data_IF_350882023998
#
_entry.id   IF_350882023998
#
_cell.length_a   1.000
_cell.length_b   1.000
_cell.length_c   1.000
_cell.angle_alpha   90.00
_cell.angle_beta   90.00
_cell.angle_gamma   90.00
#
_symmetry.space_group_name_H-M   'P 1'
#
loop_
_entity.id
_entity.type
_entity.pdbx_description
1 polymer ?
#
# COMPACT_ATOMS: atom_id res chain seq x y z
N UNK A 1 15.80 -8.51 -20.63
CA UNK A 1 16.97 -7.81 -21.18
C UNK A 1 17.11 -7.85 -22.65
N UNK A 2 17.14 -6.55 -23.38
CA UNK A 2 17.88 -6.22 -24.69
C UNK A 2 19.15 -7.31 -24.80
N UNK A 3 18.76 -7.60 -26.57
CA UNK A 3 19.87 -8.44 -27.18
C UNK A 3 21.45 -7.50 -26.78
N UNK A 4 21.28 -6.01 -26.95
CA UNK A 4 22.33 -5.48 -26.99
C UNK A 4 23.87 -5.84 -25.51
N UNK A 5 23.33 -6.12 -24.16
CA UNK A 5 24.08 -6.10 -22.85
C UNK A 5 24.77 -7.82 -23.69
N UNK A 6 24.16 -8.69 -23.75
CA UNK A 6 24.57 -9.71 -23.73
C UNK A 6 26.03 -10.11 -25.12
N UNK A 7 26.09 -9.43 -26.02
CA UNK A 7 26.89 -9.01 -27.29
C UNK A 7 27.80 -8.12 -26.18
N UNK A 8 28.39 -7.40 -25.16
CA UNK A 8 29.64 -6.75 -24.77
C UNK A 8 30.18 -7.79 -23.93
N UNK A 9 29.84 -8.44 -22.80
CA UNK A 9 29.82 -9.86 -22.27
C UNK A 9 30.57 -10.74 -22.83
N UNK A 10 30.15 -11.16 -24.19
CA UNK A 10 30.71 -12.37 -24.76
C UNK A 10 32.24 -11.69 -24.90
N UNK A 11 32.08 -10.17 -25.99
CA UNK A 11 33.29 -10.34 -26.31
C UNK A 11 34.30 -10.30 -25.45
N UNK A 12 34.10 -9.49 -24.08
CA UNK A 12 35.35 -9.69 -23.10
C UNK A 12 35.47 -10.86 -22.90
N UNK A 13 34.95 -12.23 -22.40
CA UNK A 13 34.99 -13.64 -22.36
C UNK A 13 35.90 -14.31 -23.53
N UNK A 14 35.37 -13.92 -24.70
CA UNK A 14 36.54 -14.25 -25.76
C UNK A 14 38.11 -14.00 -25.60
N UNK A 15 38.13 -12.54 -25.26
CA UNK A 15 39.85 -12.01 -24.67
C UNK A 15 40.70 -12.53 -24.06
N UNK A 16 39.83 -13.17 -22.63
CA UNK A 16 40.40 -13.68 -21.45
C UNK A 16 40.47 -14.90 -21.56
N UNK A 17 40.12 -15.70 -22.81
CA UNK A 17 40.28 -17.31 -22.48
C UNK A 17 41.04 -17.81 -23.73
N UNK A 18 40.76 -17.32 -24.82
CA UNK A 18 41.23 -17.45 -26.86
C UNK A 18 40.57 -17.96 -27.10
N UNK A 19 40.41 -17.91 -28.57
CA UNK A 19 39.29 -17.87 -29.48
C UNK A 19 38.97 -19.79 -29.86
N UNK A 20 38.87 -20.50 -28.95
CA UNK A 20 39.02 -21.72 -29.07
C UNK A 20 37.46 -22.16 -28.80
N UNK A 21 36.90 -22.01 -28.14
CA UNK A 21 35.31 -22.43 -28.31
C UNK A 21 34.44 -21.53 -27.55
N UNK A 22 33.46 -20.91 -28.50
CA UNK A 22 32.15 -20.19 -28.43
C UNK A 22 31.33 -20.78 -27.59
N UNK A 23 31.31 -21.88 -27.96
CA UNK A 23 30.36 -23.05 -27.09
C UNK A 23 30.94 -22.93 -25.74
N UNK A 24 32.18 -22.96 -25.09
CA UNK A 24 32.52 -22.71 -23.50
C UNK A 24 31.94 -21.32 -22.93
N UNK A 25 31.81 -20.61 -24.09
CA UNK A 25 31.63 -18.93 -23.75
C UNK A 25 30.41 -18.89 -23.09
N UNK A 26 29.82 -19.18 -24.13
CA UNK A 26 28.21 -19.14 -23.67
C UNK A 26 27.92 -20.38 -22.52
N UNK A 27 28.55 -21.38 -22.43
CA UNK A 27 28.09 -22.23 -21.39
C UNK A 27 28.72 -21.34 -19.88
N UNK A 28 29.60 -20.78 -20.03
CA UNK A 28 30.15 -20.19 -18.75
C UNK A 28 29.60 -18.79 -18.36
N UNK A 29 29.10 -18.15 -19.34
CA UNK A 29 28.47 -17.10 -19.71
C UNK A 29 26.91 -17.66 -18.77
N UNK A 30 26.07 -18.60 -19.66
CA UNK A 30 24.84 -19.03 -18.99
C UNK A 30 25.12 -19.50 -17.67
N UNK A 31 26.49 -19.96 -16.79
CA UNK A 31 26.53 -20.64 -15.65
C UNK A 31 26.77 -19.72 -14.31
N UNK A 32 27.62 -18.67 -15.16
CA UNK A 32 27.97 -17.30 -14.10
C UNK A 32 26.49 -16.44 -14.01
N UNK A 33 24.91 -16.05 -15.69
CA UNK A 33 23.70 -15.76 -14.99
C UNK A 33 23.29 -16.60 -14.21
N UNK A 34 23.26 -18.09 -14.39
CA UNK A 34 22.11 -18.62 -13.77
C UNK A 34 23.21 -18.79 -12.56
N UNK A 35 24.47 -18.88 -12.21
CA UNK A 35 24.52 -18.60 -10.63
C UNK A 35 24.19 -17.29 -10.04
N UNK A 36 23.75 -16.22 -11.02
CA UNK A 36 23.59 -14.93 -10.23
C UNK A 36 21.89 -14.55 -9.98
N UNK A 37 21.59 -15.39 -11.29
CA UNK A 37 19.92 -16.44 -10.84
C UNK A 37 19.77 -16.97 -9.63
N UNK A 38 21.01 -17.91 -9.39
CA UNK A 38 20.91 -18.72 -8.49
C UNK A 38 21.02 -17.77 -6.74
N UNK A 39 22.19 -16.96 -6.85
CA UNK A 39 22.57 -15.93 -5.73
C UNK A 39 21.50 -14.74 -5.28
N UNK A 40 20.81 -14.44 -6.43
CA UNK A 40 19.51 -13.44 -6.41
C UNK A 40 18.60 -14.25 -5.48
N UNK A 41 18.33 -15.66 -5.88
CA UNK A 41 17.44 -16.84 -5.30
C UNK A 41 17.58 -17.84 -4.17
N UNK A 42 18.71 -17.59 -3.13
CA UNK A 42 19.25 -18.62 -2.48
C UNK A 42 20.22 -17.43 -1.54
N UNK A 43 19.66 -16.87 -1.05
CA UNK A 43 19.91 -16.03 0.21
C UNK A 43 18.55 -15.49 0.87
N UNK A 44 17.50 -15.75 0.90
CA UNK A 44 16.04 -16.31 1.79
C UNK A 44 15.85 -17.20 2.30
N UNK A 45 16.03 -17.32 4.11
CA UNK A 45 14.91 -18.12 4.53
C UNK A 45 13.45 -17.45 4.48
N UNK A 46 12.69 -18.29 3.13
CA UNK A 46 11.88 -18.14 2.22
C UNK A 46 10.14 -17.32 3.22
N UNK A 47 10.47 -15.92 3.20
CA UNK A 47 9.66 -14.75 3.77
C UNK A 47 9.45 -14.19 2.57
N UNK A 48 8.16 -14.47 2.22
CA UNK A 48 7.42 -13.95 0.72
C UNK A 48 7.11 -12.49 1.98
N UNK A 49 6.83 -11.23 1.69
CA UNK A 49 6.27 -9.76 1.59
C UNK A 49 5.33 -9.93 1.31
N UNK A 50 4.42 -8.99 2.33
CA UNK A 50 3.19 -9.08 2.55
C UNK A 50 2.15 -7.92 1.01
N UNK A 51 3.01 -7.63 0.79
CA UNK A 51 2.71 -6.98 -0.15
C UNK A 51 3.84 -6.28 -0.95
N UNK A 52 3.64 -6.97 -2.81
CA UNK A 52 4.69 -6.59 -3.55
C UNK A 52 3.78 -5.49 -4.74
N UNK A 53 4.68 -4.90 -5.26
CA UNK A 53 4.87 -4.46 -6.30
C UNK A 53 6.06 -4.55 -6.94
N UNK A 54 5.85 -5.29 -8.56
CA UNK A 54 6.61 -5.41 -9.42
C UNK A 54 6.90 -5.19 -10.22
N UNK A 55 7.83 -3.69 -10.52
CA UNK A 55 7.43 -3.21 -11.97
C UNK A 55 6.03 -2.41 -12.74
N UNK A 56 5.28 -1.80 -11.57
CA UNK A 56 3.94 -1.83 -11.74
C UNK A 56 3.61 -0.54 -12.75
N UNK A 57 3.05 -0.16 -13.67
CA UNK A 57 2.35 0.75 -14.28
C UNK A 57 0.93 0.74 -14.52
N UNK A 58 0.59 2.21 -14.52
CA UNK A 58 -0.96 2.40 -14.58
C UNK A 58 -0.80 4.10 -15.72
N UNK A 59 -1.29 4.13 -17.00
CA UNK A 59 -1.47 5.06 -17.88
C UNK A 59 -3.16 5.59 -17.64
N UNK A 60 -3.12 7.14 -17.42
CA UNK A 60 -4.67 7.55 -18.27
C UNK A 60 -4.47 8.07 -19.26
N UNK A 61 -5.87 8.21 -20.21
CA UNK A 61 -5.65 8.92 -21.53
C UNK A 61 -6.75 10.14 -21.02
N UNK A 62 -5.92 11.41 -21.05
CA UNK A 62 -6.36 12.50 -21.08
C UNK A 62 -6.57 13.01 -22.38
N UNK A 63 -7.46 13.26 -23.38
CA UNK A 63 -7.53 13.89 -24.80
C UNK A 63 -6.63 13.19 -25.33
N UNK A 64 -5.46 13.60 -26.29
CA UNK A 64 -4.64 13.14 -26.81
C UNK A 64 -3.55 12.44 -26.25
N UNK A 65 -2.88 13.15 -24.97
CA UNK A 65 -2.18 13.06 -24.06
C UNK A 65 -2.15 11.49 -22.90
N UNK A 66 -1.27 10.66 -23.64
CA UNK A 66 -1.52 9.44 -22.31
C UNK A 66 -0.54 9.83 -21.38
N UNK A 67 -0.82 9.98 -20.22
CA UNK A 67 -0.28 10.23 -18.95
C UNK A 67 0.49 9.02 -17.91
N UNK A 68 1.78 8.72 -18.04
CA UNK A 68 1.85 7.73 -17.27
C UNK A 68 1.39 8.25 -15.51
N UNK A 69 0.53 7.71 -14.82
CA UNK A 69 0.75 7.90 -13.54
C UNK A 69 1.34 7.00 -12.44
N UNK A 70 1.64 6.10 -13.05
CA UNK A 70 2.35 4.76 -12.12
C UNK A 70 3.37 4.31 -13.57
N UNK A 71 4.70 4.48 -12.93
CA UNK A 71 5.93 3.82 -14.01
C UNK A 71 6.69 3.07 -13.67
N UNK A 72 6.71 1.73 -13.83
CA UNK A 72 7.84 1.03 -13.17
C UNK A 72 7.56 1.33 -11.50
N UNK A 73 6.48 1.07 -11.21
CA UNK A 73 6.79 1.28 -9.36
C UNK A 73 7.10 -0.31 -8.95
N UNK A 74 7.97 -0.01 -8.02
CA UNK A 74 8.31 -1.33 -7.58
C UNK A 74 8.81 -1.06 -6.22
N UNK A 75 7.96 -2.31 -5.04
CA UNK A 75 8.31 -1.85 -3.61
C UNK A 75 7.79 -3.18 -2.82
N UNK A 76 7.95 -3.66 -1.36
CA UNK A 76 7.46 -4.51 -0.54
C UNK A 76 7.05 -3.84 0.71
N UNK A 77 6.30 -4.57 1.05
CA UNK A 77 5.97 -4.17 3.04
C UNK A 77 5.39 -5.24 3.34
N UNK A 78 6.31 -5.42 4.12
CA UNK A 78 6.21 -6.78 5.41
C UNK A 78 4.87 -6.47 6.43
N UNK A 79 4.49 -7.51 6.95
CA UNK A 79 3.01 -8.01 7.51
C UNK A 79 2.66 -7.22 8.84
N UNK A 80 1.90 -6.56 9.17
CA UNK A 80 1.92 -5.56 10.44
C UNK A 80 2.94 -4.25 10.30
N UNK A 81 3.61 -4.08 9.40
CA UNK A 81 4.17 -2.68 9.20
C UNK A 81 2.92 -1.69 8.81
N UNK A 82 3.35 -0.20 9.77
CA UNK A 82 3.13 0.61 9.38
C UNK A 82 3.86 1.67 8.34
N UNK A 83 3.04 1.66 6.95
CA UNK A 83 3.68 2.16 5.77
C UNK A 83 3.39 3.56 5.76
N UNK A 84 4.03 4.27 5.24
CA UNK A 84 4.01 5.28 4.79
C UNK A 84 4.48 5.95 3.72
N UNK A 85 3.59 6.23 2.35
CA UNK A 85 3.70 6.31 1.16
C UNK A 85 3.39 7.58 1.18
N UNK A 86 4.66 8.44 1.00
CA UNK A 86 5.24 10.12 0.73
C UNK A 86 5.29 10.68 -0.55
N UNK A 87 4.81 11.56 -0.75
CA UNK A 87 5.10 12.70 -2.58
C UNK A 87 4.24 13.95 -2.31
N UNK A 88 4.60 14.48 -3.42
CA UNK A 88 3.74 15.91 -3.69
C UNK A 88 2.32 15.70 -4.04
N UNK A 89 1.15 16.49 -4.02
CA UNK A 89 0.30 15.67 -5.19
C UNK A 89 0.36 16.16 -6.37
N UNK A 90 -0.04 15.21 -6.60
CA UNK A 90 0.05 14.34 -8.43
C UNK A 90 0.98 13.31 -8.47
N UNK A 91 1.67 13.28 -7.45
CA UNK A 91 2.75 12.09 -7.96
C UNK A 91 2.60 10.52 -7.94
N UNK A 92 1.25 10.55 -7.95
CA UNK A 92 -0.16 8.53 -8.07
C UNK A 92 0.56 8.38 -7.02
N UNK A 93 0.63 8.70 -5.93
CA UNK A 93 0.36 7.88 -4.23
C UNK A 93 -1.33 7.48 -4.41
N UNK A 94 -2.23 8.05 -4.68
CA UNK A 94 -3.54 7.27 -5.16
C UNK A 94 -3.75 6.32 -5.66
N UNK A 95 -2.87 6.62 -6.74
CA UNK A 95 -3.24 5.44 -8.24
C UNK A 95 -2.53 4.16 -7.30
N UNK A 96 -1.54 4.53 -6.79
CA UNK A 96 -0.43 3.49 -6.28
C UNK A 96 -1.87 2.68 -5.05
N UNK A 97 -2.24 3.23 -4.04
CA UNK A 97 -3.10 2.86 -3.35
C UNK A 97 -4.73 2.38 -3.69
N UNK A 98 -4.79 2.55 -5.09
CA UNK A 98 -6.65 2.17 -5.47
C UNK A 98 -6.30 1.17 -6.44
N UNK A 99 -4.89 0.94 -6.98
CA UNK A 99 -4.43 -0.35 -7.64
C UNK A 99 -4.24 -1.54 -6.55
N UNK A 100 -3.62 -0.88 -5.31
CA UNK A 100 -3.26 -2.09 -4.46
C UNK A 100 -4.37 -2.81 -3.80
N UNK A 101 -5.99 -1.91 -3.50
CA UNK A 101 -7.41 -1.87 -2.80
C UNK A 101 -8.03 -2.34 -3.81
N UNK A 102 -7.40 -2.61 -5.12
CA UNK A 102 -8.44 -3.01 -5.98
C UNK A 102 -9.91 -2.27 -6.45
N UNK A 103 -9.66 -1.01 -6.64
CA UNK A 103 -10.55 0.25 -6.90
C UNK A 103 -9.73 0.71 -8.61
N UNK A 104 -9.04 0.15 -8.70
CA UNK A 104 -8.13 0.73 -9.97
C UNK A 104 -7.35 -0.83 -10.51
N UNK A 105 -7.40 -1.13 -11.91
CA UNK A 105 -6.08 -2.37 -12.24
C UNK A 105 -5.01 -1.47 -12.55
N UNK A 106 -3.66 -2.48 -12.80
CA UNK A 106 -2.61 -1.88 -13.60
C UNK A 106 -2.58 -2.50 -14.97
N UNK A 107 -2.07 -1.75 -15.58
CA UNK A 107 -1.58 -1.65 -17.37
C UNK A 107 -0.62 -3.13 -17.54
N UNK A 108 0.42 -2.79 -16.09
CA UNK A 108 1.48 -3.82 -16.33
C UNK A 108 2.30 -4.00 -15.17
N UNK A 109 2.95 -4.96 -15.00
CA UNK A 109 3.64 -5.63 -13.56
C UNK A 109 2.47 -6.27 -13.11
N UNK A 110 3.46 -6.63 -11.84
CA UNK A 110 2.31 -7.20 -10.66
C UNK A 110 2.29 -6.77 -9.65
N UNK A 111 0.78 -6.80 -8.99
CA UNK A 111 0.93 -6.52 -7.51
C UNK A 111 0.48 -7.70 -6.85
N UNK A 112 0.76 -8.31 -5.58
CA UNK A 112 0.58 -9.06 -4.48
C UNK A 112 -0.11 -8.78 -3.93
N UNK A 113 -1.09 -9.24 -3.08
CA UNK A 113 -1.37 -8.93 -1.42
C UNK A 113 -1.28 -10.42 -0.73
N UNK A 114 -0.83 -10.64 0.72
CA UNK A 114 -0.52 -12.42 0.84
C UNK A 114 -0.56 -13.06 0.11
N UNK A 115 0.81 -13.05 -0.72
CA UNK A 115 0.73 -14.16 -1.99
C UNK A 115 -0.48 -14.02 -2.74
N UNK A 116 -1.21 -13.69 -2.79
CA UNK A 116 -2.30 -13.86 -4.04
C UNK A 116 -2.33 -12.40 -5.08
N UNK A 117 -2.31 -13.00 -6.27
CA UNK A 117 -1.82 -11.82 -7.52
C UNK A 117 -2.88 -10.56 -8.03
N UNK A 118 -2.96 -10.33 -7.14
CA UNK A 118 -4.36 -8.85 -6.92
C UNK A 118 -4.71 -8.43 -8.44
N UNK A 119 -3.55 -7.62 -9.12
CA UNK A 119 -3.19 -7.70 -10.50
C UNK A 119 -3.80 -8.19 -11.39
N UNK A 120 -3.97 -9.98 -11.14
CA UNK A 120 -4.64 -11.11 -11.96
C UNK A 120 -6.60 -10.80 -11.88
N UNK A 121 -6.59 -10.14 -11.02
CA UNK A 121 -8.54 -10.77 -10.33
C UNK A 121 -9.32 -9.72 -11.58
N UNK A 122 -9.96 -10.73 -11.81
CA UNK A 122 -11.07 -9.99 -12.52
C UNK A 122 -12.52 -9.34 -11.56
N UNK A 123 -13.57 -8.62 -12.05
CA UNK A 123 -14.30 -7.92 -11.48
C UNK A 123 -15.17 -8.45 -10.39
N UNK A 124 -15.20 -9.97 -10.64
CA UNK A 124 -16.22 -10.71 -9.38
C UNK A 124 -15.01 -10.68 -7.98
N UNK A 125 -13.84 -11.39 -8.61
CA UNK A 125 -12.63 -11.52 -7.26
C UNK A 125 -11.93 -10.02 -6.72
N UNK A 126 -12.34 -8.44 -7.41
CA UNK A 126 -11.92 -7.65 -7.01
C UNK A 126 -13.35 -7.17 -5.89
N UNK A 127 -14.34 -8.03 -6.11
CA UNK A 127 -15.48 -7.49 -5.48
C UNK A 127 -15.14 -8.32 -4.21
N UNK A 128 -14.82 -9.07 -4.26
CA UNK A 128 -14.62 -9.89 -2.63
C UNK A 128 -13.17 -10.03 -2.31
N UNK A 129 -12.57 -9.37 -2.86
CA UNK A 129 -11.14 -8.71 -2.56
C UNK A 129 -11.61 -7.56 -1.64
N UNK A 130 -12.15 -6.61 -1.95
CA UNK A 130 -12.68 -5.26 -1.50
C UNK A 130 -13.37 -5.40 -0.17
N UNK A 131 -14.16 -6.52 -0.50
CA UNK A 131 -15.12 -6.83 0.86
C UNK A 131 -14.29 -7.75 2.01
N UNK A 132 -13.28 -8.72 1.78
CA UNK A 132 -13.12 -9.60 2.65
C UNK A 132 -12.05 -8.94 3.17
N UNK A 133 -10.71 -8.57 2.47
CA UNK A 133 -8.82 -7.98 2.48
C UNK A 133 -8.83 -6.88 2.73
N UNK A 134 -9.54 -5.51 2.37
CA UNK A 134 -8.99 -4.38 2.31
C UNK A 134 -10.12 -3.33 2.95
N UNK A 135 -9.73 -2.92 3.81
CA UNK A 135 -10.87 -1.63 4.26
C UNK A 135 -9.72 -0.49 3.90
N UNK A 136 -10.72 0.53 3.66
CA UNK A 136 -10.68 1.58 2.86
C UNK A 136 -10.97 3.15 4.25
N UNK A 137 -9.94 3.88 4.30
CA UNK A 137 -9.94 5.15 4.87
C UNK A 137 -10.31 6.03 3.89
N UNK A 138 -11.02 6.57 3.65
CA UNK A 138 -10.67 8.23 2.45
C UNK A 138 -10.57 9.26 3.32
N UNK A 139 -10.29 10.36 2.58
CA UNK A 139 -9.71 12.24 3.13
C UNK A 139 -11.11 12.51 3.31
N UNK A 140 -11.92 12.30 2.54
CA UNK A 140 -13.48 12.93 3.06
C UNK A 140 -14.18 12.08 3.30
N UNK A 141 -13.95 11.07 4.33
CA UNK A 141 -14.89 9.99 4.97
C UNK A 141 -15.75 9.54 4.45
N UNK A 142 -16.45 9.58 2.93
CA UNK A 142 -17.30 8.96 2.13
C UNK A 142 -18.57 8.40 3.12
N UNK A 143 -19.07 8.96 4.07
CA UNK A 143 -19.94 8.37 5.22
C UNK A 143 -21.58 8.84 4.30
N UNK A 144 -22.51 7.60 4.82
CA UNK A 144 -23.94 7.96 4.34
C UNK A 144 -24.51 8.65 5.51
N UNK A 145 -24.88 10.24 4.41
CA UNK A 145 -25.47 11.13 5.67
C UNK A 145 -26.54 10.47 6.10
N UNK A 146 -27.53 10.22 5.87
CA UNK A 146 -28.53 9.91 6.55
C UNK A 146 -28.78 8.47 7.30
N UNK A 147 -27.67 8.17 7.82
CA UNK A 147 -27.51 7.05 8.01
C UNK A 147 -26.27 7.78 9.82
N UNK A 148 -27.10 6.74 10.89
CA UNK A 148 -26.55 7.04 12.17
C UNK A 148 -24.55 6.62 11.86
N UNK A 149 -24.18 7.31 13.30
CA UNK A 149 -22.42 6.26 13.04
C UNK A 149 -21.99 4.96 12.97
N UNK A 150 -23.60 4.29 13.60
CA UNK A 150 -23.45 2.78 13.99
C UNK A 150 -24.26 2.46 12.83
N UNK A 151 -25.11 2.52 11.93
CA UNK A 151 -25.47 1.98 10.75
C UNK A 151 -24.42 2.23 9.57
N UNK A 152 -23.74 3.22 9.72
CA UNK A 152 -22.41 3.54 8.69
C UNK A 152 -21.29 2.53 9.29
N UNK A 153 -21.00 2.10 9.96
CA UNK A 153 -20.20 1.13 10.37
C UNK A 153 -21.21 -0.52 10.40
N UNK A 154 -22.48 -0.84 10.51
CA UNK A 154 -23.10 -1.88 10.37
C UNK A 154 -23.25 -2.20 9.08
N UNK A 155 -23.00 -1.16 8.07
CA UNK A 155 -23.63 -1.78 7.11
C UNK A 155 -22.42 -2.45 6.24
N UNK A 156 -20.79 -1.96 6.97
CA UNK A 156 -19.92 -2.77 5.87
C UNK A 156 -19.65 -4.13 6.90
N UNK A 157 -20.08 -4.52 7.77
CA UNK A 157 -20.32 -5.70 8.67
C UNK A 157 -21.33 -6.37 7.84
N UNK A 158 -22.11 -6.10 7.64
CA UNK A 158 -23.34 -7.19 7.12
C UNK A 158 -22.72 -7.89 5.57
N UNK A 159 -21.85 -7.25 5.06
CA UNK A 159 -21.33 -7.83 3.55
C UNK A 159 -20.34 -8.82 3.82
N UNK A 160 -19.67 -8.70 4.91
CA UNK A 160 -18.46 -9.54 5.52
C UNK A 160 -18.59 -10.78 6.12
N UNK A 161 -17.53 -11.64 5.75
CA UNK A 161 -17.56 -12.78 6.73
C UNK A 161 -17.62 -13.20 8.29
N UNK A 162 -16.86 -12.61 8.16
CA UNK A 162 -15.95 -12.26 10.21
C UNK A 162 -16.09 -10.68 10.22
N UNK A 163 -17.39 -9.99 10.50
CA UNK A 163 -17.34 -8.42 11.04
C UNK A 163 -16.68 -8.14 12.75
N UNK A 164 -16.23 -7.52 12.83
CA UNK A 164 -15.95 -7.24 14.46
C UNK A 164 -17.40 -6.14 14.78
N UNK A 165 -18.25 -6.71 15.93
CA UNK A 165 -19.20 -5.82 16.19
C UNK A 165 -19.03 -4.12 16.06
N UNK A 166 -20.12 -4.02 15.56
CA UNK A 166 -20.20 -2.44 15.27
C UNK A 166 -20.21 -1.67 16.52
N UNK A 167 -20.66 -1.59 17.66
CA UNK A 167 -20.62 -1.25 18.75
C UNK A 167 -19.46 -1.15 19.71
N UNK A 168 -18.35 -1.94 19.36
CA UNK A 168 -17.17 -2.75 19.82
C UNK A 168 -16.21 -2.03 19.27
N UNK A 169 -16.18 -1.56 17.94
CA UNK A 169 -15.59 -0.70 16.99
C UNK A 169 -15.57 0.32 17.28
N UNK A 170 -16.81 1.04 17.36
CA UNK A 170 -17.55 2.46 17.56
C UNK A 170 -16.60 2.83 18.92
N UNK A 171 -16.22 1.59 20.40
CA UNK A 171 -15.67 2.04 21.54
C UNK A 171 -14.30 2.14 21.33
N UNK A 172 -13.34 1.72 20.56
CA UNK A 172 -12.41 1.45 20.17
C UNK A 172 -11.48 2.75 19.43
N UNK A 173 -12.35 3.22 19.12
CA UNK A 173 -12.36 4.68 18.13
C UNK A 173 -12.85 5.55 18.95
N UNK A 174 -13.29 5.79 20.51
CA UNK A 174 -13.99 6.59 21.08
C UNK A 174 -15.12 7.41 20.78
N UNK A 175 -16.03 6.37 20.26
CA UNK A 175 -17.41 7.11 19.41
C UNK A 175 -18.46 6.55 20.19
N UNK A 176 -18.46 5.67 21.04
CA UNK A 176 -19.41 4.60 21.82
C UNK A 176 -20.64 5.64 21.81
N UNK A 177 -20.43 6.88 22.91
CA UNK A 177 -21.55 7.62 23.09
C UNK A 177 -21.96 8.40 21.61
N UNK A 178 -21.43 8.45 20.73
CA UNK A 178 -21.86 9.06 19.57
C UNK A 178 -22.59 8.01 18.68
N UNK A 179 -22.77 6.94 18.70
CA UNK A 179 -22.97 6.16 17.95
C UNK A 179 -24.46 6.38 17.69
N UNK A 180 -25.20 7.12 17.93
CA UNK A 180 -26.48 7.37 17.35
C UNK A 180 -26.76 8.55 17.09
N UNK A 181 -25.55 9.50 16.62
CA UNK A 181 -25.13 10.46 15.84
C UNK A 181 -25.11 10.39 14.49
N UNK A 182 -26.17 11.32 13.68
CA UNK A 182 -25.83 11.82 12.16
C UNK A 182 -24.66 11.75 11.72
N UNK A 183 -23.90 12.09 10.58
CA UNK A 183 -22.54 12.68 10.18
C UNK A 183 -23.00 14.08 10.41
N UNK A 184 -23.45 14.63 9.80
CA UNK A 184 -23.64 16.20 10.08
C UNK A 184 -23.89 16.60 11.69
N UNK A 185 -24.08 15.78 12.90
CA UNK A 185 -23.96 16.01 13.95
C UNK A 185 -22.44 15.68 14.68
N UNK A 186 -21.30 15.12 13.86
CA UNK A 186 -20.43 14.85 14.27
C UNK A 186 -19.48 15.69 13.29
N UNK A 187 -17.93 16.14 14.43
CA UNK A 187 -17.43 16.84 13.80
C UNK A 187 -16.53 16.42 13.06
N UNK A 188 -15.45 16.98 12.05
CA UNK A 188 -14.25 16.20 10.97
C UNK A 188 -13.98 15.30 11.54
N UNK A 189 -12.83 15.14 12.47
CA UNK A 189 -12.10 14.22 13.37
C UNK A 189 -13.25 12.84 14.12
N UNK A 190 -14.54 13.06 14.64
CA UNK A 190 -15.48 12.16 14.72
C UNK A 190 -16.25 11.71 13.44
N UNK A 191 -16.34 12.01 12.43
CA UNK A 191 -16.57 11.52 10.46
C UNK A 191 -15.36 11.09 10.56
N UNK A 192 -14.32 11.24 10.67
CA UNK A 192 -12.88 10.42 10.58
C UNK A 192 -12.87 9.17 11.20
N UNK A 193 -12.92 9.28 12.26
CA UNK A 193 -12.47 7.89 13.10
C UNK A 193 -14.18 7.06 12.74
N UNK A 194 -15.40 7.81 12.58
CA UNK A 194 -16.34 6.57 12.15
C UNK A 194 -15.92 6.06 10.49
N UNK A 195 -15.10 6.40 10.24
CA UNK A 195 -14.62 5.96 8.44
C UNK A 195 -13.68 4.91 8.93
N UNK A 196 -13.04 5.07 9.94
CA UNK A 196 -11.74 3.73 10.18
C UNK A 196 -12.80 2.23 10.95
N UNK A 197 -13.50 2.90 11.82
CA UNK A 197 -14.68 2.56 11.94
C UNK A 197 -14.98 0.94 11.63
N UNK A 198 -15.74 1.92 10.35
CA UNK A 198 -16.17 1.01 9.22
C UNK A 198 -15.24 0.26 8.45
N UNK A 199 -14.26 0.94 8.57
CA UNK A 199 -13.24 0.07 7.76
C UNK A 199 -12.49 -1.13 8.73
N UNK A 200 -12.50 -0.86 10.11
CA UNK A 200 -11.71 -2.08 10.82
C UNK A 200 -12.94 -3.10 10.77
N UNK A 201 -14.33 -2.81 11.16
CA UNK A 201 -15.57 -3.10 11.45
C UNK A 201 -15.91 -4.62 10.13
N UNK A 202 -14.90 -4.90 9.49
CA UNK A 202 -15.02 -5.87 8.06
C UNK A 202 -13.69 -6.71 8.45
N UNK A 203 -12.85 -6.26 9.24
CA UNK A 203 -12.33 -7.26 9.90
C UNK A 203 -10.65 -7.17 8.86
N UNK A 204 -10.19 -6.44 8.05
CA UNK A 204 -9.69 -6.33 6.95
C UNK A 204 -8.08 -6.97 7.02
N UNK A 205 -7.51 -7.53 6.01
CA UNK A 205 -6.15 -7.78 5.84
C UNK A 205 -5.34 -6.41 6.01
N UNK A 206 -5.55 -5.83 5.50
CA UNK A 206 -4.70 -4.06 5.30
C UNK A 206 -6.09 -3.57 5.47
N UNK A 207 -5.17 -2.21 5.92
CA UNK A 207 -5.92 -0.87 5.96
C UNK A 207 -5.39 -0.06 5.16
N UNK A 208 -6.11 0.64 3.71
CA UNK A 208 -5.42 2.10 3.42
C UNK A 208 -6.13 2.99 3.83
N UNK A 209 -5.35 3.81 3.69
CA UNK A 209 -5.46 5.49 4.08
C UNK A 209 -4.91 6.41 3.12
N UNK A 210 -6.03 7.33 2.37
CA UNK A 210 -5.82 8.22 1.31
C UNK A 210 -5.98 9.54 2.35
N UNK A 211 -4.72 10.46 2.60
CA UNK A 211 -4.82 11.52 3.25
C UNK A 211 -5.58 11.65 4.84
N UNK A 212 -5.79 10.54 5.65
CA UNK A 212 -6.33 10.43 6.97
C UNK A 212 -6.57 11.64 7.87
N UNK A 213 -5.49 12.53 7.86
CA UNK A 213 -5.68 13.96 8.16
C UNK A 213 -5.52 15.32 7.50
N UNK A 214 -6.04 15.15 5.93
CA UNK A 214 -5.55 16.19 5.34
C UNK A 214 -6.82 17.29 5.44
N UNK A 215 -8.07 16.86 6.06
CA UNK A 215 -8.88 18.06 6.57
C UNK A 215 -9.04 17.86 7.83
N UNK A 216 -8.38 17.67 9.16
CA UNK A 216 -8.38 18.05 10.09
C UNK A 216 -7.60 19.00 10.30
N UNK A 217 -7.66 19.61 11.48
CA UNK A 217 -6.90 20.45 12.70
C UNK A 217 -5.89 19.15 13.40
N UNK A 218 -4.56 19.76 13.50
CA UNK A 218 -3.30 19.01 14.33
C UNK A 218 -3.41 18.31 15.64
N UNK A 219 -4.29 18.88 16.17
CA UNK A 219 -4.75 18.19 17.59
C UNK A 219 -5.34 16.50 17.33
N UNK A 220 -6.93 16.80 16.52
CA UNK A 220 -7.29 15.65 15.78
C UNK A 220 -7.26 14.96 15.08
N UNK A 221 -5.97 15.59 14.14
CA UNK A 221 -5.45 14.86 13.23
C UNK A 221 -4.04 13.58 13.78
N UNK A 222 -3.25 14.22 15.03
CA UNK A 222 -2.69 13.58 16.25
C UNK A 222 -3.75 12.04 16.50
N UNK A 223 -4.57 12.41 17.05
CA UNK A 223 -5.83 11.60 17.39
C UNK A 223 -5.97 10.33 16.31
N UNK A 224 -6.22 10.90 15.01
CA UNK A 224 -6.55 9.91 14.48
C UNK A 224 -5.35 8.95 13.74
N UNK A 225 -4.18 9.63 13.62
CA UNK A 225 -2.65 9.06 13.69
C UNK A 225 -2.70 8.00 14.39
N UNK A 226 -2.44 7.95 15.98
CA UNK A 226 -2.72 7.30 17.14
C UNK A 226 -3.53 6.43 16.93
N UNK A 227 -4.53 6.53 16.85
CA UNK A 227 -5.42 5.26 15.87
C UNK A 227 -5.02 4.42 15.47
N UNK A 228 -4.49 5.12 13.95
CA UNK A 228 -4.06 4.08 12.82
C UNK A 228 -2.68 3.41 13.80
N UNK A 229 -1.99 3.71 14.28
CA UNK A 229 -0.19 2.88 14.71
C UNK A 229 -0.80 2.13 15.74
N UNK A 230 -1.85 2.35 16.76
CA UNK A 230 -2.27 1.56 17.43
C UNK A 230 -3.11 0.31 16.91
N UNK A 231 -3.87 0.65 15.83
CA UNK A 231 -4.68 -0.32 15.55
C UNK A 231 -3.59 -1.78 14.51
N UNK A 232 -2.29 -0.83 13.97
CA UNK A 232 -1.28 -1.57 13.66
C UNK A 232 -0.49 -2.46 14.22
N UNK A 233 0.04 -1.62 15.66
CA UNK A 233 0.88 -2.29 16.57
C UNK A 233 0.01 -3.47 17.42
N UNK A 234 -1.09 -3.22 18.16
CA UNK A 234 -2.16 -3.78 18.94
C UNK A 234 -3.20 -4.73 18.12
N UNK A 235 -2.98 -5.02 16.88
CA UNK A 235 -4.18 -5.86 16.71
C UNK A 235 -3.14 -6.88 14.90
N UNK A 236 -2.14 -6.10 14.93
CA UNK A 236 -1.31 -6.87 14.04
C UNK A 236 -1.51 -6.53 12.51
N UNK A 237 -2.28 -5.83 12.40
CA UNK A 237 -2.32 -5.06 10.93
C UNK A 237 -2.05 -4.08 10.05
N UNK A 238 -1.68 -4.55 9.28
CA UNK A 238 -0.91 -3.50 8.13
C UNK A 238 -1.35 -2.78 7.92
N UNK A 239 -0.96 -1.06 7.73
CA UNK A 239 -1.63 0.10 8.11
C UNK A 239 -0.73 0.97 6.93
N UNK A 240 -1.54 1.61 5.77
CA UNK A 240 -0.72 1.91 4.28
C UNK A 240 -1.42 3.20 4.75
N UNK A 241 -0.56 4.30 4.70
CA UNK A 241 -1.12 5.58 4.56
C UNK A 241 -0.20 6.48 3.99
N UNK A 242 -1.16 7.11 2.67
CA UNK A 242 -0.42 8.38 1.71
C UNK A 242 -0.59 9.50 2.12
N UNK A 243 0.59 10.20 1.75
CA UNK A 243 0.37 11.70 2.51
C UNK A 243 1.30 12.68 1.73
N UNK A 244 1.04 13.58 1.81
CA UNK A 244 2.44 14.56 1.40
C UNK A 244 2.94 15.47 2.53
N UNK A 245 2.53 14.93 3.80
CA UNK A 245 3.52 15.61 5.09
C UNK A 245 4.11 14.90 5.79
N UNK A 246 5.47 15.54 5.27
CA UNK A 246 7.03 14.92 4.95
C UNK A 246 7.36 14.37 7.17
N UNK A 247 6.35 14.99 7.55
CA UNK A 247 6.72 14.81 9.29
C UNK A 247 6.02 13.28 9.53
N UNK A 248 5.27 12.73 9.08
CA UNK A 248 4.68 11.47 9.37
C UNK A 248 5.33 9.98 8.84
N UNK A 249 6.50 10.57 8.12
CA UNK A 249 7.46 9.61 7.80
C UNK A 249 8.11 9.29 9.24
N UNK A 250 8.17 9.99 10.50
CA UNK A 250 8.69 9.48 11.27
C UNK A 250 8.32 8.27 12.47
N UNK A 251 6.50 8.03 12.14
CA UNK A 251 5.92 6.87 12.86
C UNK A 251 6.51 5.75 11.87
N UNK A 252 6.52 6.05 11.03
CA UNK A 252 6.18 4.42 9.85
C UNK A 252 7.55 3.90 10.02
N UNK A 253 7.18 2.54 10.45
CA UNK A 253 8.25 0.87 9.70
C UNK A 253 8.75 1.10 8.52
N UNK A 254 8.20 1.35 7.53
CA UNK A 254 8.42 1.55 6.01
C UNK A 254 8.41 3.58 6.05
N UNK A 255 9.03 3.88 4.84
CA UNK A 255 8.69 5.12 4.13
C UNK A 255 9.21 4.63 2.30
N UNK A 256 8.31 4.74 2.02
CA UNK A 256 8.10 4.80 0.23
C UNK A 256 8.45 6.02 -0.30
N UNK A 257 9.00 7.11 -0.87
CA UNK A 257 8.71 8.40 -1.41
C UNK A 257 8.34 7.83 -3.05
N UNK A 258 7.38 8.24 -3.32
CA UNK A 258 7.24 8.53 -5.00
C UNK A 258 7.09 9.92 -5.42
N UNK A 259 7.57 9.98 -6.51
CA UNK A 259 7.67 11.81 -7.36
C UNK A 259 7.44 11.22 -8.65
N UNK A 260 6.38 11.89 -9.54
CA UNK A 260 5.71 11.65 -10.63
C UNK A 260 5.79 10.27 -11.23
N UNK A 261 5.14 9.14 -10.33
CA UNK A 261 4.71 7.81 -10.58
C UNK A 261 6.03 6.96 -10.64
N UNK A 262 6.91 7.33 -9.93
CA UNK A 262 8.24 6.42 -9.93
C UNK A 262 8.13 6.32 -8.25
N UNK A 263 9.14 4.99 -7.57
CA UNK A 263 9.60 5.07 -6.72
C UNK A 263 11.04 5.58 -6.25
N UNK A 264 11.22 6.97 -5.72
CA UNK A 264 12.73 7.71 -5.92
C UNK A 264 13.35 6.85 -4.57
N UNK A 265 12.67 6.41 -3.50
CA UNK A 265 13.23 6.04 -2.18
C UNK A 265 12.47 5.15 -1.34
N UNK A 266 13.35 3.85 -0.99
CA UNK A 266 12.61 2.86 0.12
C UNK A 266 12.96 3.16 1.20
N UNK A 267 12.85 3.36 2.67
CA UNK A 267 13.65 3.46 3.81
C UNK A 267 12.30 2.69 5.18
N UNK A 268 13.19 1.87 5.63
CA UNK A 268 13.27 0.78 6.54
C UNK A 268 13.25 1.80 7.92
N UNK A 269 12.55 2.14 8.84
CA UNK A 269 12.88 2.84 10.31
C UNK A 269 12.76 2.27 11.04
N UNK A 270 14.29 1.53 11.73
CA UNK A 270 14.54 0.86 12.63
C UNK A 270 13.50 1.17 14.17
N UNK A 271 13.47 2.76 13.99
CA UNK A 271 12.39 3.33 15.79
C UNK A 271 11.32 4.36 15.61
N UNK A 272 10.41 3.67 14.75
CA UNK A 272 9.14 4.25 14.19
C UNK A 272 8.80 5.26 15.62
N UNK A 273 8.81 6.62 15.47
CA UNK A 273 8.40 7.89 16.54
C UNK A 273 7.18 7.65 17.21
N UNK A 274 6.42 7.27 18.01
CA UNK A 274 5.27 7.77 18.63
C UNK A 274 4.74 8.81 18.29
N UNK A 275 3.43 8.59 17.62
CA UNK A 275 2.54 9.85 17.16
C UNK A 275 2.65 11.48 18.20
N UNK A 276 2.48 11.00 19.12
CA UNK A 276 2.35 12.09 19.94
C UNK A 276 3.74 12.54 20.07
N UNK A 277 4.80 12.08 19.77
CA UNK A 277 5.84 13.05 19.72
C UNK A 277 6.46 13.92 18.43
N UNK A 278 5.05 13.64 17.25
CA UNK A 278 5.53 14.30 15.83
C UNK A 278 5.02 15.90 15.97
N UNK A 279 5.98 16.98 15.44
CA UNK A 279 5.64 18.09 14.80
C UNK A 279 5.57 17.95 13.56
N UNK A 280 4.48 18.64 13.06
CA UNK A 280 4.55 19.42 11.81
C UNK A 280 3.19 20.31 11.81
#
# INVERSE_FOLDING_TARGET
>A
MEKGEISADFVNVQKMYGNSDENFAIITLNKVYKKREKTMANTQTGHQPFVVFDNVCKYYQMGDTRIAASDHVSFTIEKGEFCVILGPSGAGKTTVLNMLGGMDTCDEGTILLDGEKVSSFNQKRLTTYRRYDVGFVFQFYNLVQNLTARENVELAAEICRDPLDADTVLEEVGLAHRRNNFPAQLSGGEQQRVSIARALAKNPKILLCDEPTGALDYKTGKQVLALLQDTCRRKGRTVIVITHNSALAAMADRVIRINSGRVIEEKINPNPTPVERIEW
#
